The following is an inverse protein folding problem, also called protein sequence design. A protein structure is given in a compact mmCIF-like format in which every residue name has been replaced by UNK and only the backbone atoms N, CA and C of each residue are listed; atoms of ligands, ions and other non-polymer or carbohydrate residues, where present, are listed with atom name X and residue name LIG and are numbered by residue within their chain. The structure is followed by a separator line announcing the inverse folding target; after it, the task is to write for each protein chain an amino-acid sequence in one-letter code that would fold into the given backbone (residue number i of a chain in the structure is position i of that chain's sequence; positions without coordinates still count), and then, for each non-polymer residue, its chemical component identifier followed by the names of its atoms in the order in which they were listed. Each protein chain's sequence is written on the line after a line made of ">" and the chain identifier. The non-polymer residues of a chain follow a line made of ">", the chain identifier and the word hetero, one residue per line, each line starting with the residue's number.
data_IF_481373056839
#
_entry.id   IF_481373056839
#
_cell.length_a   1.000
_cell.length_b   1.000
_cell.length_c   1.000
_cell.angle_alpha   90.00
_cell.angle_beta   90.00
_cell.angle_gamma   90.00
#
_symmetry.space_group_name_H-M   'P 1'
#
loop_
_entity.id
_entity.type
_entity.pdbx_description
1 polymer ?
#
# COMPACT_ATOMS: atom_id res chain seq x y z
N UNK A 1 10.34 7.97 24.96
CA UNK A 1 9.25 8.15 23.23
C UNK A 1 10.41 7.70 22.99
N UNK A 2 9.80 6.42 22.73
CA UNK A 2 10.77 5.38 21.63
C UNK A 2 10.80 5.99 20.05
N UNK A 3 11.34 6.84 19.74
CA UNK A 3 11.22 6.32 17.92
C UNK A 3 11.50 5.30 17.23
N UNK A 4 10.17 5.01 16.91
CA UNK A 4 10.09 3.61 16.48
C UNK A 4 11.44 3.57 15.34
N UNK A 5 12.12 2.42 14.77
CA UNK A 5 13.34 2.49 13.92
C UNK A 5 12.51 2.24 12.80
N UNK A 6 13.21 2.83 11.59
CA UNK A 6 12.35 2.95 10.30
C UNK A 6 14.01 2.00 9.54
N UNK A 7 13.05 1.30 8.67
CA UNK A 7 14.09 0.21 7.93
C UNK A 7 13.77 1.28 6.17
N UNK A 8 15.26 0.92 5.55
CA UNK A 8 15.17 1.66 4.14
C UNK A 8 15.36 0.53 3.59
N UNK A 9 14.75 0.32 2.32
CA UNK A 9 14.26 -0.49 1.32
C UNK A 9 14.70 0.06 -0.12
N UNK A 10 14.55 -0.81 -1.25
CA UNK A 10 14.67 -0.22 -2.44
C UNK A 10 13.56 -1.67 -2.66
N UNK A 11 12.27 -0.48 -3.68
CA UNK A 11 11.16 -1.27 -4.70
C UNK A 11 10.71 -0.66 -6.05
N UNK A 12 10.76 -1.38 -6.84
CA UNK A 12 10.26 -1.15 -8.27
C UNK A 12 8.76 -0.96 -8.35
N UNK A 13 8.22 0.38 -8.89
CA UNK A 13 6.85 0.01 -9.89
C UNK A 13 6.47 -0.86 -10.51
N UNK A 14 5.85 -1.14 -10.65
CA UNK A 14 5.26 -2.09 -10.85
C UNK A 14 3.58 -2.09 -11.92
N UNK A 15 3.19 -2.67 -12.91
CA UNK A 15 2.03 -2.51 -12.92
C UNK A 15 0.56 -3.23 -12.27
N UNK A 16 -0.30 -2.63 -12.14
CA UNK A 16 -1.73 -3.52 -11.31
C UNK A 16 -2.82 -3.30 -12.25
N UNK A 17 -3.86 -4.00 -11.50
CA UNK A 17 -5.03 -4.10 -12.30
C UNK A 17 -5.60 -2.95 -12.43
N UNK A 18 -5.55 -1.72 -12.13
CA UNK A 18 -5.98 -0.36 -12.35
C UNK A 18 -7.44 -0.13 -11.71
N UNK A 19 -7.70 -0.97 -10.73
CA UNK A 19 -8.90 -1.09 -10.02
C UNK A 19 -9.11 0.65 -8.96
N UNK A 20 -7.73 0.27 -8.33
CA UNK A 20 -7.78 1.51 -7.59
C UNK A 20 -7.62 2.65 -8.36
N UNK A 21 -6.90 2.82 -9.12
CA UNK A 21 -7.76 4.09 -9.76
C UNK A 21 -8.90 4.74 -10.83
N UNK A 22 -9.14 3.69 -10.90
CA UNK A 22 -10.36 3.58 -11.82
C UNK A 22 -9.78 3.80 -13.63
N UNK A 23 -8.89 3.56 -13.69
CA UNK A 23 -8.12 3.65 -15.02
C UNK A 23 -8.56 2.01 -15.81
N UNK A 24 -9.03 1.25 -15.17
CA UNK A 24 -10.23 0.00 -16.35
C UNK A 24 -11.05 0.07 -16.50
N UNK A 25 -11.79 0.92 -16.15
CA UNK A 25 -12.91 1.78 -16.24
C UNK A 25 -14.24 0.72 -15.86
N UNK A 26 -14.14 0.05 -14.77
CA UNK A 26 -15.19 -0.95 -14.30
C UNK A 26 -16.37 -0.32 -13.50
N UNK A 27 -17.45 -0.75 -14.27
CA UNK A 27 -18.70 0.28 -14.47
C UNK A 27 -19.29 -0.24 -12.54
N UNK A 28 -18.63 -1.38 -11.78
CA UNK A 28 -19.27 -1.52 -10.52
C UNK A 28 -18.09 -0.29 -9.55
N UNK A 29 -17.26 0.03 -10.30
CA UNK A 29 -16.50 0.69 -9.36
C UNK A 29 -16.19 2.71 -10.25
N UNK A 30 -17.26 3.01 -10.35
CA UNK A 30 -16.97 4.24 -10.87
C UNK A 30 -15.54 5.66 -10.58
N UNK A 31 -14.76 5.59 -11.11
CA UNK A 31 -13.88 6.59 -11.21
C UNK A 31 -13.32 5.83 -10.04
N UNK A 32 -13.16 5.06 -9.55
CA UNK A 32 -11.81 3.92 -8.44
C UNK A 32 -12.16 3.21 -7.50
N UNK A 33 -11.68 2.40 -6.75
CA UNK A 33 -12.03 2.26 -5.41
C UNK A 33 -12.09 2.85 -4.32
N UNK A 34 -10.83 3.53 -4.47
CA UNK A 34 -10.06 4.74 -3.74
C UNK A 34 -11.30 5.53 -3.70
N UNK A 35 -11.70 6.36 -4.48
CA UNK A 35 -12.34 7.50 -4.69
C UNK A 35 -13.90 7.12 -4.24
N UNK A 36 -14.14 5.94 -4.47
CA UNK A 36 -15.23 5.23 -3.74
C UNK A 36 -15.07 4.98 -2.33
N UNK A 37 -13.97 4.75 -1.64
CA UNK A 37 -14.01 4.30 -0.10
C UNK A 37 -13.27 5.56 0.72
N UNK A 38 -12.62 6.91 -0.03
CA UNK A 38 -12.37 7.90 1.04
C UNK A 38 -13.22 8.64 1.81
N UNK A 39 -14.20 8.95 1.42
CA UNK A 39 -15.43 9.39 2.20
C UNK A 39 -15.96 8.63 3.52
N UNK A 40 -15.92 7.15 3.57
CA UNK A 40 -15.97 6.41 4.79
C UNK A 40 -14.76 6.37 5.48
N UNK A 41 -13.77 6.40 5.07
CA UNK A 41 -12.37 6.20 5.69
C UNK A 41 -12.53 7.60 6.58
N UNK A 42 -12.44 9.18 6.00
CA UNK A 42 -12.68 10.33 6.58
C UNK A 42 -14.15 10.03 7.74
N UNK A 43 -15.12 9.19 7.36
CA UNK A 43 -16.07 9.34 8.24
C UNK A 43 -15.39 8.67 9.94
N UNK A 44 -14.79 7.86 9.32
CA UNK A 44 -13.59 6.71 10.76
C UNK A 44 -12.30 7.06 10.87
N UNK A 45 -12.37 8.68 10.46
CA UNK A 45 -11.12 9.30 10.90
C UNK A 45 -10.02 9.30 10.52
N UNK A 46 -9.77 8.90 9.23
CA UNK A 46 -8.76 8.82 8.48
C UNK A 46 -8.77 9.30 6.88
N UNK A 47 -8.31 11.01 7.21
CA UNK A 47 -8.03 11.90 6.24
C UNK A 47 -7.77 11.88 5.17
N UNK A 48 -7.60 10.33 3.84
CA UNK A 48 -7.17 10.72 2.69
C UNK A 48 -7.04 11.52 1.39
N UNK A 49 -7.99 12.98 1.47
CA UNK A 49 -8.11 13.69 0.90
C UNK A 49 -6.97 14.75 -0.02
N UNK A 50 -6.01 14.53 0.63
CA UNK A 50 -4.91 15.17 -0.15
C UNK A 50 -3.82 14.43 -1.06
N UNK A 51 -4.20 12.76 -0.76
CA UNK A 51 -3.78 11.58 -1.76
C UNK A 51 -4.56 11.76 -3.23
N UNK A 52 -3.60 10.86 -4.24
CA UNK A 52 -4.15 10.54 -5.68
C UNK A 52 -4.99 9.76 -5.39
N UNK A 53 -6.12 9.57 -5.86
CA UNK A 53 -7.26 8.77 -5.58
C UNK A 53 -7.01 7.27 -6.38
N UNK A 54 -5.81 6.98 -6.24
CA UNK A 54 -5.46 5.14 -6.45
C UNK A 54 -4.34 4.69 -5.87
N UNK A 55 -3.88 3.83 -5.82
CA UNK A 55 -2.35 3.27 -6.00
C UNK A 55 -1.30 3.29 -6.77
N UNK A 56 -0.58 3.36 -6.19
CA UNK A 56 1.16 2.91 -6.91
C UNK A 56 0.94 1.26 -6.27
N UNK A 57 1.91 0.27 -7.21
CA UNK A 57 2.03 -1.21 -6.89
C UNK A 57 3.19 -1.08 -6.81
N UNK A 58 3.90 -1.22 -5.91
CA UNK A 58 5.36 -1.72 -5.96
C UNK A 58 5.61 -3.36 -5.52
N UNK A 59 6.89 -3.65 -6.42
CA UNK A 59 7.33 -4.74 -5.87
C UNK A 59 8.65 -4.48 -5.03
N UNK A 60 8.96 -5.37 -3.60
CA UNK A 60 10.17 -5.51 -2.99
C UNK A 60 10.64 -6.43 -3.23
N UNK A 61 10.16 -7.56 -4.25
CA UNK A 61 11.06 -8.39 -4.97
C UNK A 61 12.70 -8.15 -4.58
N UNK A 62 13.68 -9.37 -4.01
CA UNK A 62 13.31 -10.63 -3.57
C UNK A 62 12.79 -10.58 -2.24
N UNK A 63 12.55 -9.55 -1.57
CA UNK A 63 12.30 -9.35 -0.38
C UNK A 63 10.60 -10.12 0.16
N UNK A 64 10.50 -10.55 1.23
CA UNK A 64 9.13 -10.08 1.36
C UNK A 64 8.78 -9.62 3.06
N UNK A 65 7.48 -9.85 3.11
CA UNK A 65 7.56 -8.53 4.47
C UNK A 65 6.30 -9.27 5.06
N UNK A 66 6.41 -9.07 6.53
CA UNK A 66 5.01 -9.48 7.34
C UNK A 66 4.50 -8.19 7.89
N UNK A 67 3.46 -7.73 7.87
CA UNK A 67 2.65 -7.54 9.32
C UNK A 67 2.39 -7.79 10.18
N UNK A 68 2.93 -6.54 11.20
CA UNK A 68 2.82 -6.34 12.49
C UNK A 68 2.04 -5.13 12.68
N UNK A 69 2.23 -3.92 13.23
CA UNK A 69 1.20 -3.41 13.92
C UNK A 69 0.73 -2.67 12.87
N UNK A 70 -0.40 -2.57 12.09
CA UNK A 70 -0.24 -1.15 11.47
C UNK A 70 -0.74 0.11 12.29
N UNK A 71 -0.15 1.19 11.17
CA UNK A 71 -0.60 2.74 12.24
C UNK A 71 -2.13 2.62 12.48
N UNK A 72 -2.55 2.76 11.07
CA UNK A 72 -4.42 2.87 11.39
C UNK A 72 -5.20 1.43 11.02
N UNK A 73 -6.07 0.83 11.72
CA UNK A 73 -6.96 0.07 11.45
C UNK A 73 -8.13 0.63 11.41
N UNK A 74 -8.88 -0.05 9.91
CA UNK A 74 -10.61 0.49 9.71
C UNK A 74 -11.29 -1.03 9.71
N UNK A 75 -11.99 -1.36 10.61
CA UNK A 75 -12.73 -2.77 10.68
C UNK A 75 -13.98 -2.84 10.20
N UNK A 76 -14.80 -3.68 9.58
CA UNK A 76 -16.46 -3.75 8.52
C UNK A 76 -16.45 -2.52 8.09
N UNK A 77 -15.39 -1.96 7.46
CA UNK A 77 -16.24 -0.69 6.33
C UNK A 77 -16.83 -1.05 5.31
N UNK A 78 -18.52 -0.58 5.91
CA UNK A 78 -19.21 -0.72 4.27
C UNK A 78 -18.91 0.63 3.52
N UNK A 79 -17.90 0.23 2.41
CA UNK A 79 -17.70 0.95 1.11
C UNK A 79 -18.47 0.84 -0.15
N UNK A 80 -19.46 0.11 0.30
CA UNK A 80 -20.05 -0.08 -1.12
C UNK A 80 -21.39 -0.84 -0.72
N UNK A 81 -22.15 -0.24 -1.65
CA UNK A 81 -24.04 -0.98 -1.22
C UNK A 81 -24.20 -2.17 -1.35
N UNK A 82 -23.33 -3.13 -2.29
CA UNK A 82 -23.25 -4.12 -2.54
C UNK A 82 -22.51 -5.55 -2.19
N UNK A 83 -20.77 -4.42 -2.06
CA UNK A 83 -19.92 -5.39 -1.14
C UNK A 83 -19.97 -5.54 -0.09
N UNK A 84 -19.22 -6.87 0.58
CA UNK A 84 -19.46 -6.91 2.05
C UNK A 84 -18.27 -5.89 2.70
N UNK A 85 -18.69 -5.63 3.71
CA UNK A 85 -17.77 -4.96 4.89
C UNK A 85 -16.30 -5.65 4.58
N UNK A 86 -15.63 -4.49 4.29
CA UNK A 86 -13.89 -4.84 4.57
C UNK A 86 -12.80 -3.89 5.16
N UNK A 87 -12.29 -4.71 6.12
CA UNK A 87 -11.23 -4.21 6.93
C UNK A 87 -9.87 -3.67 6.33
N UNK A 88 -9.44 -2.67 6.43
CA UNK A 88 -8.31 -1.71 5.93
C UNK A 88 -7.11 -1.27 6.98
N UNK A 89 -6.27 -2.25 6.53
CA UNK A 89 -4.85 -1.44 7.35
C UNK A 89 -4.15 -0.26 6.56
N UNK A 90 -3.60 0.58 7.68
CA UNK A 90 -2.57 1.29 6.57
C UNK A 90 -1.50 1.68 7.61
N UNK A 91 0.06 1.68 7.26
CA UNK A 91 1.29 1.33 7.64
C UNK A 91 1.86 2.87 6.97
N UNK A 92 2.59 3.66 7.54
CA UNK A 92 3.40 4.78 7.85
C UNK A 92 4.64 4.24 6.56
N UNK A 93 4.69 5.29 5.41
CA UNK A 93 5.89 5.14 4.55
C UNK A 93 6.59 6.38 4.15
N UNK A 94 8.02 6.05 4.18
CA UNK A 94 8.17 7.63 3.27
C UNK A 94 8.50 7.34 2.18
N UNK A 95 8.42 8.27 1.01
CA UNK A 95 8.86 7.60 -0.21
C UNK A 95 9.92 8.68 -1.15
N UNK A 96 11.16 8.14 -1.65
CA UNK A 96 11.91 9.08 -2.03
C UNK A 96 11.79 8.63 -3.72
N UNK A 97 11.92 9.75 -4.70
CA UNK A 97 12.02 9.51 -5.93
C UNK A 97 13.16 10.09 -6.41
N UNK A 98 14.18 9.52 -7.05
CA UNK A 98 15.30 9.70 -7.40
C UNK A 98 16.46 10.52 -5.82
N UNK A 99 16.85 11.70 -6.34
CA UNK A 99 17.05 12.81 -5.68
C UNK A 99 16.37 13.92 -4.83
N UNK A 100 15.45 13.18 -5.60
CA UNK A 100 14.17 13.90 -4.36
C UNK A 100 13.81 14.28 -3.40
N UNK A 101 12.91 15.29 -2.65
CA UNK A 101 12.43 15.00 -1.22
C UNK A 101 11.63 13.95 -0.66
N UNK A 102 12.04 13.39 0.51
CA UNK A 102 10.70 12.24 0.86
C UNK A 102 9.00 12.38 1.32
N UNK A 103 8.82 11.74 0.54
CA UNK A 103 6.97 12.07 0.69
C UNK A 103 6.21 10.92 1.23
N UNK A 104 5.33 11.50 2.59
CA UNK A 104 4.81 10.20 3.26
C UNK A 104 3.50 10.10 2.77
N UNK A 105 3.11 9.13 3.01
CA UNK A 105 2.14 8.15 2.32
C UNK A 105 1.60 6.91 3.23
N UNK A 106 0.81 5.92 2.47
CA UNK A 106 0.62 4.99 3.31
C UNK A 106 0.68 3.78 2.53
N UNK A 107 1.16 2.49 3.05
CA UNK A 107 1.24 1.65 2.37
C UNK A 107 -0.81 1.08 2.96
N UNK A 108 -1.43 0.90 2.16
CA UNK A 108 -2.82 0.37 2.08
C UNK A 108 -2.74 -1.01 1.59
N UNK A 109 -3.38 -1.92 2.93
CA UNK A 109 -3.36 -3.39 2.88
C UNK A 109 -5.04 -3.37 3.55
N UNK A 110 -5.86 -3.81 2.24
CA UNK A 110 -7.04 -4.40 2.26
C UNK A 110 -6.72 -5.75 2.55
N UNK A 111 -7.81 -6.08 3.15
CA UNK A 111 -8.20 -7.45 4.45
C UNK A 111 -9.05 -8.39 3.28
N UNK A 112 -9.18 -8.80 1.75
CA UNK A 112 -9.97 -9.41 1.15
C UNK A 112 -10.20 -10.90 1.69
N UNK A 113 -9.70 -11.18 3.04
CA UNK A 113 -9.84 -12.72 3.51
C UNK A 113 -11.17 -12.91 3.93
N UNK A 114 -12.07 -12.12 3.42
CA UNK A 114 -13.19 -12.53 3.38
C UNK A 114 -14.00 -13.12 1.79
N UNK A 115 -12.74 -12.93 1.25
CA UNK A 115 -13.21 -13.29 -0.62
C UNK A 115 -12.24 -14.48 -0.90
N UNK A 116 -12.85 -15.70 -1.50
CA UNK A 116 -12.06 -16.85 -1.84
C UNK A 116 -11.30 -16.55 -2.77
N UNK A 117 -10.98 -15.13 -3.69
CA UNK A 117 -9.94 -15.31 -4.90
C UNK A 117 -9.17 -14.36 -5.14
N UNK A 118 -8.25 -13.55 -4.08
CA UNK A 118 -7.64 -12.92 -4.34
C UNK A 118 -6.61 -13.07 -3.87
N UNK A 119 -5.56 -13.95 -4.49
CA UNK A 119 -4.04 -13.78 -4.61
C UNK A 119 -3.09 -12.73 -4.52
N UNK A 120 -2.72 -11.89 -3.61
CA UNK A 120 -1.70 -11.19 -3.67
C UNK A 120 -0.58 -11.32 -3.49
N UNK A 121 -0.14 -10.76 -4.09
CA UNK A 121 1.24 -11.76 -4.23
C UNK A 121 2.20 -10.82 -3.22
N UNK A 122 3.13 -11.86 -2.37
CA UNK A 122 3.43 -11.60 -1.29
C UNK A 122 4.35 -9.98 -1.14
N UNK A 123 5.26 -10.08 -1.93
CA UNK A 123 5.91 -9.11 -2.75
C UNK A 123 5.51 -7.94 -3.31
N UNK A 124 3.94 -8.03 -3.30
CA UNK A 124 3.70 -6.14 -3.95
C UNK A 124 2.75 -5.52 -2.69
N UNK A 125 2.99 -4.40 -2.84
CA UNK A 125 2.12 -3.46 -1.68
C UNK A 125 1.78 -2.30 -2.43
N UNK A 126 0.86 -1.75 -2.28
CA UNK A 126 0.03 -0.85 -2.74
C UNK A 126 0.34 0.45 -2.24
N UNK A 127 0.69 1.63 -2.60
CA UNK A 127 1.17 2.93 -2.03
C UNK A 127 -0.10 4.06 -2.32
N UNK A 128 -0.37 4.54 -1.12
CA UNK A 128 -1.37 5.50 -1.49
C UNK A 128 -0.53 7.00 -1.04
N UNK A 129 0.28 7.97 -2.05
CA UNK A 129 0.64 9.15 -2.09
C UNK A 129 -0.14 10.33 -2.75
N UNK A 130 0.21 11.80 -2.20
CA UNK A 130 -0.37 12.59 -2.79
C UNK A 130 0.54 12.37 -4.34
N UNK A 131 -0.36 13.24 -5.63
CA UNK A 131 0.55 13.23 -6.65
C UNK A 131 2.18 13.75 -6.54
N UNK A 132 2.94 12.48 -6.73
CA UNK A 132 4.26 13.03 -7.33
C UNK A 132 4.57 12.54 -8.69
N UNK A 133 5.17 13.42 -9.43
CA UNK A 133 5.37 13.80 -10.63
C UNK A 133 6.42 12.48 -10.99
N UNK A 134 6.74 11.88 -12.03
CA UNK A 134 7.96 11.16 -12.16
C UNK A 134 7.71 9.82 -12.05
N UNK A 135 6.66 9.42 -11.29
CA UNK A 135 6.54 7.94 -10.71
C UNK A 135 6.21 7.23 -12.35
N UNK A 136 6.36 6.27 -12.74
CA UNK A 136 6.60 5.57 -13.95
C UNK A 136 7.16 4.24 -14.00
N UNK A 137 6.13 3.31 -14.24
CA UNK A 137 6.31 1.19 -14.45
C UNK A 137 7.97 1.14 -14.64
N UNK A 138 8.21 0.73 -13.98
CA UNK A 138 10.32 0.06 -13.72
C UNK A 138 10.63 1.23 -13.06
N UNK A 139 10.48 2.31 -12.46
CA UNK A 139 11.04 2.94 -11.86
C UNK A 139 11.36 2.85 -10.41
N UNK A 140 12.71 2.54 -9.91
CA UNK A 140 13.18 2.18 -8.77
C UNK A 140 12.51 3.54 -7.48
N UNK A 141 11.98 3.05 -6.75
CA UNK A 141 11.86 4.06 -5.46
C UNK A 141 12.67 3.59 -4.29
N UNK A 142 13.07 4.39 -3.18
CA UNK A 142 13.53 4.07 -2.18
C UNK A 142 12.62 4.26 -1.05
N UNK A 143 12.37 3.17 -0.49
CA UNK A 143 11.04 3.72 0.64
C UNK A 143 11.64 3.57 2.31
N UNK A 144 11.05 4.18 3.11
CA UNK A 144 11.59 3.69 4.40
C UNK A 144 9.74 3.59 5.20
N UNK A 145 10.00 2.42 6.29
CA UNK A 145 8.63 2.10 7.00
C UNK A 145 9.24 2.11 7.94
N UNK A 146 7.84 2.20 9.10
CA UNK A 146 8.43 1.50 10.69
C UNK A 146 8.86 0.27 11.18
N UNK A 147 9.70 -0.09 11.31
CA UNK A 147 9.96 -1.57 11.67
C UNK A 147 9.24 -2.32 12.78
N UNK A 148 8.59 -1.83 13.61
CA UNK A 148 7.19 -1.71 14.58
C UNK A 148 6.23 -2.47 13.70
N UNK A 149 6.22 -1.75 12.52
CA UNK A 149 4.93 -1.75 11.67
C UNK A 149 4.64 -2.68 10.64
N UNK A 150 5.51 -2.89 9.96
CA UNK A 150 6.03 -4.03 8.84
C UNK A 150 7.07 -3.87 9.01
N UNK A 151 7.55 -5.52 9.34
CA UNK A 151 8.86 -6.41 9.18
C UNK A 151 9.52 -7.29 7.56
N UNK A 152 10.57 -6.38 7.50
CA UNK A 152 10.81 -7.00 5.73
C UNK A 152 12.07 -7.78 5.94
N UNK A 153 11.97 -8.76 5.69
CA UNK A 153 12.57 -10.28 5.25
C UNK A 153 13.71 -9.65 3.85
N UNK A 154 14.80 -9.98 4.03
CA UNK A 154 15.20 -10.51 2.81
C UNK A 154 15.20 -11.84 2.41
N UNK A 155 15.39 -12.28 1.09
CA UNK A 155 15.67 -13.82 0.82
C UNK A 155 16.24 -14.45 1.23
N UNK A 156 16.12 -15.90 2.08
CA UNK A 156 17.31 -16.70 2.64
C UNK A 156 18.42 -16.99 1.92
N UNK A 157 19.35 -16.75 2.15
CA UNK A 157 20.65 -16.82 1.30
C UNK A 157 20.85 -18.79 1.20
N UNK A 158 21.04 -18.75 -0.17
CA UNK A 158 21.05 -20.36 -0.12
C UNK A 158 22.13 -21.26 -0.19
N UNK A 159 23.51 -19.87 0.62
CA UNK A 159 24.79 -20.42 0.38
C UNK A 159 25.09 -20.66 1.78
N UNK A 160 24.69 -21.33 2.89
CA UNK A 160 25.21 -21.84 3.97
C UNK A 160 24.81 -23.39 4.20
N UNK A 161 25.76 -24.43 3.29
CA UNK A 161 26.04 -25.63 3.63
C UNK A 161 27.02 -25.62 4.44
N UNK A 162 27.01 -26.11 5.59
CA UNK A 162 28.11 -26.31 6.22
C UNK A 162 28.91 -27.67 5.79
#
# INVERSE_FOLDING_TARGET
>A
MDTAAWRTLFATVVPGHQVASGNNQNPLFPGGTIRMQVPHFRELGLDLSQFHPGTINISIAPNHYKVLEPAVTLHAVRWHPTEPPEDFSFFDVEVTVGDGPPVRGYIYHPHPDTKPTHFQNPDVLELLLPFVKGIEYGATLKLRVPEDQLAVHEPANPGTRG
#
